data_IF_271107179495
#
_entry.id   IF_271107179495
#
_cell.length_a   1.000
_cell.length_b   1.000
_cell.length_c   1.000
_cell.angle_alpha   90.00
_cell.angle_beta   90.00
_cell.angle_gamma   90.00
#
_symmetry.space_group_name_H-M   'P 1'
#
loop_
_entity.id
_entity.type
_entity.pdbx_description
1 polymer ?
#
# COMPACT_ATOMS: atom_id res chain seq x y z
N UNK A 1 13.09 -18.52 -12.63
CA UNK A 1 12.56 -17.93 -14.10
C UNK A 1 13.35 -16.97 -14.24
N UNK A 2 13.41 -16.39 -15.74
CA UNK A 2 14.14 -15.53 -16.09
C UNK A 2 13.25 -14.29 -16.17
N UNK A 3 13.47 -12.94 -15.68
CA UNK A 3 12.95 -11.63 -16.72
C UNK A 3 13.31 -11.07 -17.05
N UNK A 4 12.91 -10.49 -18.12
CA UNK A 4 13.22 -10.35 -19.48
C UNK A 4 12.66 -8.88 -19.80
N UNK A 5 13.05 -8.02 -20.80
CA UNK A 5 12.25 -6.91 -20.66
C UNK A 5 10.26 -6.85 -20.74
N UNK A 6 10.10 -7.97 -22.18
CA UNK A 6 8.82 -8.93 -22.40
C UNK A 6 8.25 -9.35 -21.38
N UNK A 7 8.71 -9.86 -20.73
CA UNK A 7 8.05 -10.29 -18.72
C UNK A 7 7.69 -9.36 -18.11
N UNK A 8 8.73 -8.16 -18.12
CA UNK A 8 8.73 -7.38 -16.98
C UNK A 8 7.64 -6.71 -17.65
N UNK A 9 7.30 -6.35 -18.66
CA UNK A 9 6.26 -4.92 -19.34
C UNK A 9 4.86 -5.56 -19.23
N UNK A 10 4.60 -7.26 -18.97
CA UNK A 10 3.73 -7.82 -19.18
C UNK A 10 3.12 -8.12 -17.44
N UNK A 11 4.22 -8.21 -16.47
CA UNK A 11 4.21 -7.91 -15.06
C UNK A 11 3.27 -6.26 -14.97
N UNK A 12 4.24 -5.51 -15.29
CA UNK A 12 4.19 -3.84 -15.20
C UNK A 12 2.48 -3.95 -14.87
N UNK A 13 1.65 -4.04 -16.31
CA UNK A 13 0.67 -3.65 -16.37
C UNK A 13 -0.21 -4.20 -15.96
N UNK A 14 0.06 -5.96 -15.43
CA UNK A 14 -0.52 -6.59 -14.02
C UNK A 14 -0.69 -6.23 -12.80
N UNK A 15 0.47 -5.12 -12.23
CA UNK A 15 0.98 -4.80 -11.15
C UNK A 15 -0.11 -3.38 -11.27
N UNK A 16 0.16 -2.60 -12.32
CA UNK A 16 -1.12 -1.60 -12.54
C UNK A 16 -2.62 -1.69 -12.02
N UNK A 17 -2.94 -2.63 -12.64
CA UNK A 17 -4.42 -2.87 -12.58
C UNK A 17 -4.47 -3.68 -11.26
N UNK A 18 -3.56 -4.13 -10.50
CA UNK A 18 -3.74 -4.37 -9.08
C UNK A 18 -4.18 -3.12 -7.95
N UNK A 19 -2.92 -2.73 -8.66
CA UNK A 19 -2.63 -1.22 -8.07
C UNK A 19 -4.07 -0.22 -7.75
N UNK A 20 -4.78 -0.18 -9.51
CA UNK A 20 -6.20 0.12 -9.43
C UNK A 20 -7.08 -0.29 -8.53
N UNK A 21 -7.06 -1.52 -8.67
CA UNK A 21 -8.15 -2.28 -7.38
C UNK A 21 -7.80 -1.80 -5.93
N UNK A 22 -6.37 -2.03 -5.60
CA UNK A 22 -6.20 -1.43 -4.20
C UNK A 22 -5.94 0.18 -3.62
N UNK A 23 -6.02 0.65 -4.33
CA UNK A 23 -6.45 2.50 -4.34
C UNK A 23 -7.60 2.41 -4.14
N UNK A 24 -8.73 1.97 -5.45
CA UNK A 24 -9.92 1.90 -5.19
C UNK A 24 -10.45 1.39 -3.91
N UNK A 25 -10.54 0.44 -3.53
CA UNK A 25 -10.65 -0.55 -2.40
C UNK A 25 -9.81 0.23 -1.46
N UNK A 26 -8.87 0.74 -1.33
CA UNK A 26 -9.04 1.41 -0.16
C UNK A 26 -8.78 2.76 0.05
N UNK A 27 -9.88 3.81 -0.48
CA UNK A 27 -10.38 4.73 -0.81
C UNK A 27 -11.90 4.59 -0.15
N UNK A 28 -12.35 3.09 -0.47
CA UNK A 28 -13.62 2.88 -0.17
C UNK A 28 -13.71 2.17 1.51
N UNK A 29 -12.84 1.19 1.81
CA UNK A 29 -12.32 1.31 3.37
C UNK A 29 -11.48 2.61 4.30
N UNK A 30 -11.20 3.31 3.45
CA UNK A 30 -10.69 4.73 4.45
C UNK A 30 -11.50 5.69 4.68
N UNK A 31 -12.67 5.83 3.90
CA UNK A 31 -14.02 6.20 3.95
C UNK A 31 -14.88 5.59 4.90
N UNK A 32 -14.90 4.59 4.97
CA UNK A 32 -15.54 3.42 5.68
C UNK A 32 -15.14 3.21 7.34
N UNK A 33 -13.67 3.26 7.16
CA UNK A 33 -13.39 3.94 8.36
C UNK A 33 -13.11 5.10 9.10
N UNK A 34 -13.27 6.37 8.23
CA UNK A 34 -13.63 7.66 8.41
C UNK A 34 -15.18 7.96 9.06
N UNK A 35 -16.00 6.94 8.48
CA UNK A 35 -17.62 7.24 8.89
C UNK A 35 -17.54 6.65 10.09
N UNK A 36 -17.19 5.34 10.35
CA UNK A 36 -16.91 4.67 11.79
C UNK A 36 -16.06 6.03 12.78
N UNK A 37 -15.05 5.91 12.71
CA UNK A 37 -14.15 6.65 13.62
C UNK A 37 -14.91 8.31 13.78
N UNK A 38 -15.77 9.16 13.19
CA UNK A 38 -15.99 10.10 13.13
C UNK A 38 -17.78 10.12 14.01
N UNK A 39 -18.31 8.42 13.31
CA UNK A 39 -19.65 8.66 14.46
C UNK A 39 -19.06 8.23 15.54
N UNK A 40 -17.95 7.36 16.10
CA UNK A 40 -17.60 6.86 17.47
C UNK A 40 -16.58 8.18 18.41
N UNK A 41 -16.41 9.18 17.77
CA UNK A 41 -15.79 10.82 18.27
C UNK A 41 -17.22 11.32 18.48
N UNK A 42 -18.41 10.98 17.82
CA UNK A 42 -19.30 11.95 18.00
C UNK A 42 -20.49 11.45 19.05
N UNK A 43 -20.09 10.02 19.08
CA UNK A 43 -20.56 9.22 20.21
C UNK A 43 -20.07 9.48 21.40
N UNK A 44 -18.36 9.33 21.78
CA UNK A 44 -17.71 10.11 22.59
C UNK A 44 -17.71 11.37 23.29
N UNK A 45 -17.71 12.47 22.59
CA UNK A 45 -18.34 13.66 22.82
C UNK A 45 -20.07 13.88 23.53
N UNK A 46 -19.94 12.85 23.56
CA UNK A 46 -22.31 12.70 23.63
C UNK A 46 -22.18 11.98 25.56
N UNK A 47 -20.84 11.29 25.85
CA UNK A 47 -21.41 10.52 26.80
C UNK A 47 -20.28 10.99 28.00
N UNK A 48 -19.95 12.08 27.96
CA UNK A 48 -19.06 12.96 28.82
C UNK A 48 -18.72 12.54 29.96
N UNK A 49 -17.28 11.81 30.47
CA UNK A 49 -16.18 12.28 31.53
C UNK A 49 -14.79 11.44 31.04
N UNK A 50 -14.05 12.72 31.35
CA UNK A 50 -12.49 12.84 32.10
C UNK A 50 -11.24 12.10 30.71
N UNK A 51 -10.99 12.33 29.87
CA UNK A 51 -9.29 12.45 29.76
C UNK A 51 -9.12 13.02 28.43
N UNK A 52 -9.08 14.83 28.17
CA UNK A 52 -9.20 15.24 27.32
C UNK A 52 -7.59 15.39 26.02
N UNK A 53 -6.43 14.81 27.15
CA UNK A 53 -5.35 14.42 25.94
C UNK A 53 -5.43 13.27 25.67
N UNK A 54 -5.95 12.24 25.68
CA UNK A 54 -6.26 10.81 25.85
C UNK A 54 -6.99 10.61 24.67
N UNK A 55 -8.38 10.86 24.50
CA UNK A 55 -9.14 10.79 23.67
C UNK A 55 -9.10 11.46 22.27
N UNK A 56 -8.22 12.64 22.50
CA UNK A 56 -7.94 13.41 21.38
C UNK A 56 -6.18 12.72 20.60
N UNK A 57 -5.74 11.97 21.43
CA UNK A 57 -4.64 11.46 20.58
C UNK A 57 -4.70 10.25 19.41
N UNK A 58 -5.77 9.21 20.61
CA UNK A 58 -6.46 7.98 20.21
C UNK A 58 -7.25 8.47 19.12
N UNK A 59 -7.90 9.37 18.88
CA UNK A 59 -8.56 9.77 17.42
C UNK A 59 -8.01 10.11 16.69
N UNK A 60 -6.58 10.41 16.64
CA UNK A 60 -5.47 11.32 15.81
C UNK A 60 -5.15 10.30 15.52
N UNK A 61 -4.45 9.23 16.36
CA UNK A 61 -3.69 8.36 15.69
C UNK A 61 -4.59 7.18 14.73
N UNK A 62 -6.03 6.87 14.95
CA UNK A 62 -6.98 6.08 14.78
C UNK A 62 -7.31 6.61 13.24
N UNK A 63 -7.63 8.23 12.98
CA UNK A 63 -7.41 8.99 11.33
C UNK A 63 -6.04 8.73 10.80
N UNK A 64 -4.97 8.43 11.71
CA UNK A 64 -3.75 8.20 10.54
C UNK A 64 -3.24 7.12 9.80
N UNK A 65 -4.22 5.88 10.94
CA UNK A 65 -4.29 4.73 10.48
C UNK A 65 -5.05 4.58 8.80
N UNK A 66 -6.38 5.52 9.06
CA UNK A 66 -7.27 5.25 7.54
C UNK A 66 -6.66 5.85 6.55
N UNK A 67 -5.33 6.32 6.72
CA UNK A 67 -4.32 7.02 5.60
C UNK A 67 -3.33 5.67 5.37
N UNK A 68 -3.05 4.80 6.20
CA UNK A 68 -1.95 3.90 5.79
C UNK A 68 -1.46 3.48 4.51
N UNK A 69 -0.48 3.59 3.75
CA UNK A 69 0.06 3.01 2.18
C UNK A 69 -0.11 2.35 1.90
N UNK A 70 -0.82 1.74 0.79
CA UNK A 70 -1.09 0.49 0.38
C UNK A 70 0.00 -0.34 0.29
N UNK A 71 0.51 -1.08 0.89
CA UNK A 71 1.54 -2.16 0.57
C UNK A 71 1.42 -3.49 -0.62
N UNK A 72 2.44 -3.46 -1.37
CA UNK A 72 2.65 -4.95 -2.57
C UNK A 72 3.52 -5.91 -2.04
N UNK A 73 3.48 -7.04 -1.95
CA UNK A 73 4.13 -7.47 -2.17
C UNK A 73 4.65 -8.31 -3.39
N UNK A 74 6.09 -8.19 -3.71
CA UNK A 74 6.65 -8.52 -5.34
C UNK A 74 7.25 -9.60 -4.65
N UNK A 75 6.95 -10.97 -4.56
CA UNK A 75 7.79 -12.14 -4.61
C UNK A 75 8.79 -12.63 -5.60
N UNK A 76 9.98 -12.47 -5.54
CA UNK A 76 10.74 -12.98 -6.70
C UNK A 76 11.15 -14.13 -6.21
N UNK A 77 11.12 -15.28 -5.42
CA UNK A 77 12.18 -16.45 -4.73
C UNK A 77 11.60 -17.45 -5.80
N UNK A 78 10.86 -17.37 -7.13
CA UNK A 78 10.94 -18.33 -8.21
C UNK A 78 11.68 -17.65 -9.32
N UNK A 79 12.05 -15.95 -9.15
CA UNK A 79 13.18 -15.46 -10.44
C UNK A 79 14.41 -16.21 -9.90
N UNK A 80 14.73 -16.02 -11.24
CA UNK A 80 16.54 -17.10 -11.11
C UNK A 80 17.37 -15.48 -11.40
N UNK A 81 17.17 -14.85 -12.33
CA UNK A 81 17.80 -14.14 -13.09
C UNK A 81 17.03 -12.57 -13.63
N UNK A 82 17.73 -11.25 -13.20
CA UNK A 82 16.81 -10.16 -13.87
C UNK A 82 17.92 -9.81 -14.59
N UNK A 83 17.78 -9.20 -15.80
CA UNK A 83 18.29 -8.28 -16.58
C UNK A 83 18.31 -6.99 -16.13
N UNK A 84 19.62 -5.94 -17.14
CA UNK A 84 19.52 -4.77 -16.51
C UNK A 84 18.28 -3.57 -16.93
N UNK A 85 17.55 -4.48 -18.42
CA UNK A 85 16.82 -3.55 -18.70
C UNK A 85 15.46 -4.01 -17.60
N UNK A 86 15.16 -5.11 -17.45
CA UNK A 86 13.86 -5.88 -16.67
C UNK A 86 14.09 -5.09 -15.37
N UNK A 87 15.16 -4.76 -14.35
CA UNK A 87 15.88 -4.10 -13.52
C UNK A 87 15.51 -2.87 -13.64
N UNK A 88 15.62 -2.02 -14.64
CA UNK A 88 15.35 -0.94 -15.02
C UNK A 88 13.33 -0.55 -15.33
N UNK A 89 13.13 -1.68 -15.70
CA UNK A 89 11.48 -1.63 -16.12
C UNK A 89 11.09 -1.47 -14.50
N UNK A 90 10.93 -2.28 -13.55
CA UNK A 90 10.67 -3.19 -12.27
C UNK A 90 10.72 -1.48 -11.37
N UNK A 91 11.84 -0.74 -11.76
CA UNK A 91 12.55 0.61 -11.11
C UNK A 91 11.54 1.77 -11.05
N UNK A 92 11.22 1.81 -12.85
CA UNK A 92 10.12 2.68 -13.18
C UNK A 92 8.89 2.68 -12.57
N UNK A 93 8.60 1.31 -12.62
CA UNK A 93 7.05 1.10 -12.13
C UNK A 93 6.81 0.94 -10.53
N UNK A 94 8.15 1.05 -10.00
CA UNK A 94 7.94 1.10 -8.42
C UNK A 94 7.72 2.79 -8.34
N UNK A 95 8.28 3.00 -9.16
CA UNK A 95 7.99 4.82 -8.62
C UNK A 95 6.17 4.97 -9.34
N UNK A 96 6.07 4.27 -10.48
CA UNK A 96 5.27 4.76 -10.55
C UNK A 96 4.00 4.41 -9.91
N UNK A 97 4.34 3.12 -9.13
CA UNK A 97 3.48 2.59 -7.45
C UNK A 97 3.32 3.25 -6.50
N UNK A 98 4.31 4.18 -6.47
CA UNK A 98 4.61 4.96 -4.86
C UNK A 98 4.40 6.27 -5.17
N UNK A 99 4.19 6.85 -6.50
CA UNK A 99 3.54 8.12 -6.80
C UNK A 99 1.98 7.94 -6.45
N UNK A 100 1.47 6.83 -6.39
CA UNK A 100 0.11 6.29 -6.53
C UNK A 100 -0.34 6.03 -5.08
N UNK A 101 0.54 6.08 -3.88
CA UNK A 101 0.50 6.01 -2.87
C UNK A 101 0.28 3.99 -2.19
N UNK A 102 0.81 3.92 -3.29
CA UNK A 102 1.39 2.49 -2.95
C UNK A 102 2.75 1.95 -2.92
N UNK A 103 3.48 1.34 -1.74
CA UNK A 103 4.18 1.11 -1.59
C UNK A 103 4.72 -0.58 -2.09
N UNK A 104 5.57 -0.68 -2.81
CA UNK A 104 6.52 -2.15 -3.25
C UNK A 104 7.09 -2.71 -2.27
N UNK A 105 7.06 -3.96 -1.33
CA UNK A 105 7.93 -4.46 -0.77
C UNK A 105 8.75 -5.43 -2.29
N UNK A 106 9.92 -6.06 -2.25
CA UNK A 106 10.53 -7.13 -2.62
C UNK A 106 10.71 -7.80 -1.45
N UNK A 107 10.92 -9.07 -2.18
CA UNK A 107 10.99 -10.94 -1.70
C UNK A 107 11.40 -11.33 -2.03
N UNK A 108 12.59 -12.63 -1.56
CA UNK A 108 12.77 -13.87 -2.23
C UNK A 108 14.26 -12.95 -3.03
N UNK A 109 14.74 -12.33 -3.04
CA UNK A 109 15.85 -11.92 -4.02
C UNK A 109 16.87 -13.01 -3.21
N UNK A 110 17.67 -13.95 -4.12
CA UNK A 110 18.82 -14.47 -3.85
C UNK A 110 20.03 -13.69 -4.32
N UNK A 111 21.04 -13.67 -3.78
CA UNK A 111 22.28 -12.95 -3.58
C UNK A 111 23.50 -13.83 -4.80
N UNK A 112 22.59 -14.87 -5.13
CA UNK A 112 23.11 -15.77 -5.96
C UNK A 112 22.41 -16.08 -7.45
N UNK A 113 21.81 -14.94 -7.77
CA UNK A 113 21.24 -14.68 -9.40
C UNK A 113 21.47 -13.51 -9.70
#
# INVERSE_FOLDING_TARGET
GFVFFGSSTALGGRLEQVADKMVAGMADSCRAAHATLTAAAAAAAEGGQSSDAGQHTWAHTLLHMADAPAFMVLDLSRVSHVDATGARTFGSMFNALASRGVTVLVAGLSPDA
#
